data_IF_253667126948
#
_entry.id   IF_253667126948
#
_cell.length_a   1.000
_cell.length_b   1.000
_cell.length_c   1.000
_cell.angle_alpha   90.00
_cell.angle_beta   90.00
_cell.angle_gamma   90.00
#
_symmetry.space_group_name_H-M   'P 1'
#
loop_
_entity.id
_entity.type
_entity.pdbx_description
1 polymer ?
#
# COMPACT_ATOMS: atom_id res chain seq x y z
N UNK A 1 -2.89 6.58 8.72
CA UNK A 1 -3.60 6.77 6.80
C UNK A 1 -4.52 7.21 6.95
N UNK A 2 -6.18 6.41 7.46
CA UNK A 2 -7.24 8.04 7.18
C UNK A 2 -7.20 8.91 8.48
N UNK A 3 -7.05 9.01 9.40
CA UNK A 3 -6.80 9.79 10.20
C UNK A 3 -5.40 10.96 9.66
N UNK A 4 -4.94 10.57 9.19
CA UNK A 4 -4.20 11.73 8.70
C UNK A 4 -4.58 12.57 7.43
N UNK A 5 -5.19 11.57 6.37
CA UNK A 5 -5.87 12.21 5.48
C UNK A 5 -7.33 13.46 5.77
N UNK A 6 -7.38 12.72 6.69
CA UNK A 6 -8.74 13.63 6.83
C UNK A 6 -8.33 14.97 7.79
N UNK A 7 -7.07 14.82 8.66
CA UNK A 7 -6.93 15.60 8.77
C UNK A 7 -6.70 17.14 7.91
N UNK A 8 -6.55 16.60 6.83
CA UNK A 8 -5.92 17.33 5.28
C UNK A 8 -7.30 17.80 4.31
N UNK A 9 -8.29 18.31 5.24
CA UNK A 9 -9.51 18.43 4.55
C UNK A 9 -10.32 17.20 3.63
N UNK A 10 -8.94 16.19 3.54
CA UNK A 10 -10.07 14.59 2.75
C UNK A 10 -10.76 14.04 3.58
N UNK A 11 -12.18 14.24 2.19
CA UNK A 11 -13.58 13.23 2.84
C UNK A 11 -12.51 11.78 2.75
N UNK A 12 -12.21 11.07 3.88
CA UNK A 12 -11.93 9.03 3.56
C UNK A 12 -12.88 8.27 3.93
N UNK A 13 -13.10 7.63 2.61
CA UNK A 13 -13.91 6.13 2.60
C UNK A 13 -12.71 5.02 3.14
N UNK A 14 -13.10 4.59 4.30
CA UNK A 14 -12.53 3.28 4.79
C UNK A 14 -13.12 1.97 4.48
N UNK A 15 -12.49 1.12 3.92
CA UNK A 15 -12.87 -0.26 3.51
C UNK A 15 -12.14 -1.29 3.91
N UNK A 16 -12.88 -2.42 4.05
CA UNK A 16 -12.50 -3.82 4.77
C UNK A 16 -13.81 -4.58 5.23
N UNK A 17 -13.62 -5.73 5.87
CA UNK A 17 -14.87 -6.61 6.07
C UNK A 17 -15.51 -6.48 7.35
N UNK A 18 -14.99 -6.16 8.10
CA UNK A 18 -15.86 -6.18 9.54
C UNK A 18 -16.47 -4.41 10.14
N UNK A 19 -17.84 -4.05 9.63
CA UNK A 19 -18.57 -3.08 9.91
C UNK A 19 -18.02 -1.98 10.97
N UNK A 20 -18.22 -2.57 12.26
CA UNK A 20 -17.60 -2.43 13.27
C UNK A 20 -16.13 -2.09 13.79
N UNK A 21 -15.64 -2.28 13.08
CA UNK A 21 -14.25 -1.97 13.10
C UNK A 21 -13.85 -0.81 12.10
N UNK A 22 -14.67 -0.81 11.26
CA UNK A 22 -14.61 0.48 9.96
C UNK A 22 -15.45 1.82 11.01
N UNK A 23 -16.37 1.32 11.70
CA UNK A 23 -17.52 2.53 12.12
C UNK A 23 -16.66 3.17 13.44
N UNK A 24 -15.83 2.05 13.82
CA UNK A 24 -14.54 2.52 15.22
C UNK A 24 -13.79 3.93 15.03
N UNK A 25 -13.68 3.53 13.37
CA UNK A 25 -12.55 4.57 12.61
C UNK A 25 -13.10 5.96 12.26
N UNK A 26 -14.21 5.63 11.85
CA UNK A 26 -15.23 6.80 10.99
C UNK A 26 -15.69 7.53 12.30
N UNK A 27 -16.37 7.16 13.29
CA UNK A 27 -16.48 7.55 14.01
C UNK A 27 -15.10 9.04 14.95
N UNK A 28 -14.21 7.88 15.25
CA UNK A 28 -12.65 8.53 15.68
C UNK A 28 -12.29 9.69 14.87
N UNK A 29 -12.47 9.66 13.10
CA UNK A 29 -12.29 11.09 12.30
C UNK A 29 -13.35 12.18 12.48
N UNK A 30 -14.58 11.43 12.53
CA UNK A 30 -15.80 12.60 12.97
C UNK A 30 -15.68 13.19 13.87
N UNK A 31 -15.12 12.52 15.22
CA UNK A 31 -15.45 13.50 16.17
C UNK A 31 -14.02 14.19 16.69
N UNK A 32 -13.43 14.20 15.71
CA UNK A 32 -11.82 15.01 15.38
C UNK A 32 -12.34 15.98 14.05
N UNK A 33 -13.54 16.01 13.84
CA UNK A 33 -13.95 17.13 13.14
C UNK A 33 -13.83 16.72 11.70
N UNK A 34 -13.46 15.68 10.69
CA UNK A 34 -13.21 15.01 9.57
C UNK A 34 -14.39 14.87 9.07
N UNK A 35 -14.02 14.39 7.68
CA UNK A 35 -15.04 13.34 7.21
C UNK A 35 -15.22 12.17 6.58
N UNK A 36 -15.69 11.04 7.08
CA UNK A 36 -15.28 9.36 6.82
C UNK A 36 -16.77 8.76 6.64
N UNK A 37 -16.37 8.00 5.43
CA UNK A 37 -17.37 6.71 5.40
C UNK A 37 -17.26 5.55 5.38
N UNK A 38 -17.90 4.26 6.13
CA UNK A 38 -17.47 3.12 6.10
C UNK A 38 -17.76 2.48 4.49
N UNK A 39 -16.96 1.40 4.38
CA UNK A 39 -17.76 1.07 3.01
C UNK A 39 -17.06 -0.75 3.18
N UNK A 40 -18.08 -1.85 3.01
CA UNK A 40 -17.80 -3.08 3.78
C UNK A 40 -17.12 -3.63 2.38
N UNK A 41 -16.16 -4.34 2.25
CA UNK A 41 -15.74 -4.65 0.66
C UNK A 41 -14.84 -6.34 1.29
N UNK A 42 -14.75 -7.27 1.10
CA UNK A 42 -13.75 -8.20 0.52
C UNK A 42 -12.68 -7.49 -0.30
N UNK A 43 -11.31 -7.37 -0.63
CA UNK A 43 -10.73 -6.82 -1.78
C UNK A 43 -10.30 -8.15 -2.44
N UNK A 44 -10.60 -8.99 -1.95
CA UNK A 44 -10.24 -10.55 -2.60
C UNK A 44 -11.81 -10.66 -3.56
N UNK A 45 -12.52 -10.23 -3.94
CA UNK A 45 -13.83 -10.59 -4.31
C UNK A 45 -13.87 -8.63 -5.50
N UNK A 46 -14.00 -9.31 -6.66
CA UNK A 46 -13.96 -8.43 -7.71
C UNK A 46 -15.33 -7.28 -7.40
N UNK A 47 -16.34 -8.38 -7.47
CA UNK A 47 -18.04 -7.83 -7.37
C UNK A 47 -17.71 -6.53 -6.10
N UNK A 48 -16.90 -7.34 -4.75
CA UNK A 48 -17.15 -6.30 -3.73
C UNK A 48 -15.90 -4.73 -4.44
N UNK A 49 -15.34 -4.88 -5.15
CA UNK A 49 -14.41 -4.31 -4.95
C UNK A 49 -14.61 -3.41 -5.99
N UNK A 50 -15.31 -3.58 -7.13
CA UNK A 50 -16.21 -3.00 -8.24
C UNK A 50 -17.34 -2.01 -7.21
N UNK A 51 -18.34 -2.70 -6.24
CA UNK A 51 -18.98 -1.97 -5.76
C UNK A 51 -18.55 -0.87 -4.77
N UNK A 52 -17.56 -0.81 -4.26
CA UNK A 52 -16.56 -0.25 -3.06
C UNK A 52 -16.65 1.01 -3.95
N UNK A 53 -15.89 0.78 -5.10
CA UNK A 53 -15.33 2.24 -5.72
C UNK A 53 -16.56 3.05 -6.71
N UNK A 54 -17.84 1.89 -7.02
CA UNK A 54 -18.95 2.77 -7.13
C UNK A 54 -19.40 3.48 -5.91
N UNK A 55 -19.65 3.23 -4.69
CA UNK A 55 -19.42 4.63 -3.42
C UNK A 55 -18.73 5.10 -3.81
N UNK A 56 -17.66 4.84 -4.23
CA UNK A 56 -16.34 6.18 -3.71
C UNK A 56 -16.77 6.86 -4.56
N UNK A 57 -17.36 6.37 -5.96
CA UNK A 57 -17.30 7.46 -6.72
C UNK A 57 -18.63 8.91 -6.27
N UNK A 58 -18.90 8.12 -5.88
CA UNK A 58 -20.71 9.01 -5.13
C UNK A 58 -20.27 10.05 -4.15
N UNK A 59 -19.07 9.54 -3.36
CA UNK A 59 -18.72 10.76 -2.27
C UNK A 59 -17.85 11.82 -2.88
N UNK A 60 -17.12 11.78 -4.11
CA UNK A 60 -16.50 13.18 -4.95
C UNK A 60 -15.61 12.73 -5.48
N UNK A 61 -14.93 13.51 -5.70
CA UNK A 61 -13.60 13.27 -6.92
C UNK A 61 -12.32 12.09 -6.06
N UNK A 62 -12.02 10.89 -6.28
CA UNK A 62 -10.78 10.23 -5.96
C UNK A 62 -9.68 10.81 -6.35
N UNK A 63 -8.42 11.39 -5.50
CA UNK A 63 -7.50 11.76 -5.60
C UNK A 63 -6.09 10.93 -4.99
N UNK A 64 -6.64 10.17 -3.70
CA UNK A 64 -5.82 9.45 -3.47
C UNK A 64 -6.11 8.00 -2.92
N UNK A 65 -5.45 6.40 -3.10
CA UNK A 65 -6.49 5.43 -3.30
C UNK A 65 -5.28 4.40 -2.68
N UNK A 66 -5.10 4.18 -1.61
CA UNK A 66 -4.27 3.62 -0.41
C UNK A 66 -4.54 1.81 -0.59
N UNK A 67 -3.96 0.91 -0.84
CA UNK A 67 -3.90 -0.45 -0.72
C UNK A 67 -3.40 -0.55 0.67
N UNK A 68 -3.61 -1.23 1.30
CA UNK A 68 -3.37 -1.47 3.24
C UNK A 68 -3.69 -2.80 3.60
N UNK A 69 -4.52 -3.83 2.62
CA UNK A 69 -4.77 -4.74 3.50
C UNK A 69 -3.37 -5.78 3.47
N UNK A 70 -3.64 -6.49 4.43
CA UNK A 70 -2.82 -7.37 4.71
C UNK A 70 -2.93 -8.19 6.22
N UNK A 71 -2.71 -9.44 6.08
CA UNK A 71 -2.85 -10.22 7.23
C UNK A 71 -1.47 -10.95 6.90
N UNK A 72 -0.66 -11.14 7.99
CA UNK A 72 0.64 -11.36 8.33
C UNK A 72 0.38 -13.34 8.66
N UNK A 73 0.52 -14.46 7.82
CA UNK A 73 -0.35 -15.75 7.85
C UNK A 73 1.59 -16.45 7.93
N UNK A 74 1.62 -16.89 9.23
CA UNK A 74 2.84 -17.53 9.83
C UNK A 74 2.90 -19.00 9.85
N UNK A 75 2.61 -20.41 9.13
CA UNK A 75 2.97 -21.26 9.52
C UNK A 75 4.16 -22.65 8.09
N UNK A 76 4.68 -23.26 9.08
CA UNK A 76 5.69 -24.08 8.64
C UNK A 76 5.22 -24.34 7.07
N UNK A 77 5.85 -24.64 6.30
CA UNK A 77 5.15 -24.65 4.66
C UNK A 77 5.24 -25.80 4.57
N UNK A 78 5.55 -27.09 4.98
CA UNK A 78 4.45 -28.63 4.85
C UNK A 78 3.26 -28.52 5.72
N UNK A 79 2.93 -27.32 6.23
CA UNK A 79 1.22 -27.62 7.21
C UNK A 79 0.84 -26.55 6.75
N UNK A 80 1.20 -25.81 5.71
CA UNK A 80 0.05 -24.77 4.92
C UNK A 80 -0.53 -25.35 3.80
N UNK A 81 -1.87 -25.42 4.23
CA UNK A 81 -2.65 -25.74 3.25
C UNK A 81 -2.83 -25.26 1.52
N UNK A 82 -3.51 -25.37 0.47
CA UNK A 82 -3.13 -24.86 -0.81
C UNK A 82 -4.23 -23.67 -0.47
N UNK A 83 -5.35 -23.63 0.19
CA UNK A 83 -6.48 -23.14 0.39
C UNK A 83 -6.31 -22.20 1.47
N UNK A 84 -5.35 -21.95 2.67
CA UNK A 84 -4.73 -20.90 2.99
C UNK A 84 -3.75 -20.06 2.08
N UNK A 85 -2.89 -20.88 1.59
CA UNK A 85 -1.80 -20.27 0.52
C UNK A 85 -2.77 -19.53 -0.17
N UNK A 86 -3.39 -20.02 -1.30
CA UNK A 86 -5.05 -19.27 -2.35
C UNK A 86 -5.19 -17.92 -1.47
N UNK A 87 -6.39 -18.23 -0.10
CA UNK A 87 -6.15 -16.92 0.59
C UNK A 87 -6.07 -15.54 0.79
N UNK A 88 -4.24 -16.07 1.19
CA UNK A 88 -3.60 -15.11 1.25
C UNK A 88 -3.05 -14.59 -0.25
N UNK A 89 -2.77 -15.07 -1.20
CA UNK A 89 -2.26 -14.53 -2.36
C UNK A 89 -4.08 -13.39 -2.65
N UNK A 90 -4.73 -14.44 -2.78
CA UNK A 90 -6.45 -13.20 -3.33
C UNK A 90 -6.37 -12.10 -2.48
N UNK A 91 -6.39 -12.83 -0.84
CA UNK A 91 -6.23 -10.96 -0.26
C UNK A 91 -5.10 -10.18 -0.61
N UNK A 92 -4.04 -10.51 -0.73
CA UNK A 92 -2.73 -9.66 -1.42
C UNK A 92 -2.51 -8.97 -2.63
N UNK A 93 -2.28 -10.33 -3.72
CA UNK A 93 -1.85 -10.05 -5.03
C UNK A 93 -2.97 -9.82 -5.68
N UNK A 94 -4.34 -10.75 -5.99
CA UNK A 94 -5.38 -10.43 -6.32
C UNK A 94 -6.36 -8.96 -5.94
N UNK A 95 -6.36 -9.08 -4.93
CA UNK A 95 -7.21 -7.83 -4.00
C UNK A 95 -5.86 -6.58 -4.19
N UNK A 96 -4.85 -6.44 -4.15
CA UNK A 96 -4.04 -5.19 -4.96
C UNK A 96 -4.26 -4.90 -6.35
N UNK A 97 -4.28 -6.03 -7.18
CA UNK A 97 -4.79 -6.04 -8.50
C UNK A 97 -6.10 -5.57 -9.06
N UNK A 98 -7.34 -5.70 -8.55
CA UNK A 98 -8.00 -5.60 -8.51
C UNK A 98 -8.66 -3.70 -8.11
N UNK A 99 -8.17 -3.45 -7.15
CA UNK A 99 -8.23 -2.68 -6.10
C UNK A 99 -7.24 -1.51 -7.58
N UNK A 100 -5.88 -1.85 -7.76
CA UNK A 100 -5.20 -0.87 -8.95
C UNK A 100 -6.39 -0.28 -9.41
N UNK A 101 -6.60 -1.84 -10.69
CA UNK A 101 -7.43 -1.19 -11.82
C UNK A 101 -8.41 -0.43 -11.88
N UNK A 102 -9.48 -0.78 -11.06
CA UNK A 102 -10.50 -0.14 -10.74
C UNK A 102 -9.92 1.60 -9.74
N UNK A 103 -9.46 1.77 -9.02
CA UNK A 103 -9.10 2.56 -8.63
C UNK A 103 -8.07 3.87 -9.87
N UNK A 104 -7.48 3.16 -10.73
CA UNK A 104 -6.68 3.80 -11.53
C UNK A 104 -7.69 4.42 -12.73
N UNK A 105 -8.70 3.55 -12.71
CA UNK A 105 -10.00 4.19 -13.93
C UNK A 105 -10.22 5.45 -13.23
N UNK A 106 -11.06 5.90 -12.20
CA UNK A 106 -11.29 6.72 -12.17
C UNK A 106 -10.20 8.18 -11.28
N UNK A 107 -8.72 7.57 -11.33
CA UNK A 107 -7.86 8.37 -10.89
C UNK A 107 -7.51 9.17 -12.16
N UNK A 108 -7.97 8.05 -13.17
CA UNK A 108 -7.62 8.72 -14.59
C UNK A 108 -8.52 9.77 -15.37
N UNK A 109 -9.89 9.65 -15.05
CA UNK A 109 -11.17 10.29 -15.23
C UNK A 109 -11.05 11.93 -14.72
N UNK A 110 -10.13 11.74 -13.29
CA UNK A 110 -10.28 12.92 -12.68
C UNK A 110 -8.21 13.79 -12.81
N UNK A 111 -7.81 13.11 -13.45
CA UNK A 111 -6.73 13.62 -14.47
C UNK A 111 -5.58 13.67 -13.22
N UNK A 112 -5.86 12.02 -12.63
CA UNK A 112 -4.14 11.82 -11.99
C UNK A 112 -4.66 12.02 -10.95
N UNK A 113 -3.46 11.29 -9.50
CA UNK A 113 -3.49 11.72 -8.19
C UNK A 113 -3.07 10.19 -7.88
N UNK A 114 -2.59 9.65 -6.86
CA UNK A 114 -2.01 8.91 -6.34
C UNK A 114 -2.78 7.38 -5.29
N UNK A 115 -1.91 6.57 -5.76
CA UNK A 115 -1.90 4.79 -5.52
C UNK A 115 -0.87 4.18 -5.07
N UNK A 116 -1.28 4.35 -3.53
CA UNK A 116 -0.15 3.74 -2.91
C UNK A 116 -0.43 2.49 -2.19
N UNK A 117 0.97 1.44 -2.54
CA UNK A 117 0.33 0.15 -1.63
C UNK A 117 1.35 0.14 -0.25
N UNK A 118 0.63 -1.11 0.42
CA UNK A 118 1.16 -1.32 1.99
C UNK A 118 2.04 -2.91 1.35
N UNK A 119 3.18 -2.78 1.41
CA UNK A 119 4.33 -3.73 1.56
C UNK A 119 4.80 -4.02 2.84
N UNK A 120 5.38 -5.29 2.64
CA UNK A 120 6.56 -5.52 4.03
C UNK A 120 7.68 -5.52 3.06
N UNK A 121 8.45 -6.14 4.30
CA UNK A 121 10.09 -6.75 4.09
C UNK A 121 10.08 -8.05 2.95
N UNK A 122 8.78 -8.93 3.93
CA UNK A 122 8.43 -9.80 2.79
C UNK A 122 8.42 -9.59 1.21
N UNK A 123 8.08 -8.35 0.82
CA UNK A 123 7.99 -7.97 -0.81
C UNK A 123 9.14 -8.17 -1.22
N UNK A 124 9.96 -8.16 -0.50
CA UNK A 124 11.81 -8.24 -1.47
C UNK A 124 12.34 -9.76 -1.34
N UNK A 125 12.24 -10.75 0.04
CA UNK A 125 12.56 -11.61 0.35
C UNK A 125 11.64 -12.55 0.92
N UNK A 126 11.23 -13.93 1.09
CA UNK A 126 11.02 -14.81 1.69
C UNK A 126 11.53 -14.84 3.04
N UNK A 127 11.01 -15.67 3.93
CA UNK A 127 11.48 -15.88 5.69
C UNK A 127 10.68 -17.44 5.80
N UNK A 128 11.14 -18.29 6.68
CA UNK A 128 10.33 -19.27 7.00
C UNK A 128 9.96 -18.65 8.83
N UNK A 129 8.70 -18.81 9.20
CA UNK A 129 7.42 -19.46 8.52
C UNK A 129 6.10 -19.12 7.85
N UNK A 130 7.00 -17.82 6.99
CA UNK A 130 6.08 -16.45 5.98
C UNK A 130 5.99 -17.00 4.45
N UNK A 131 6.03 -18.43 4.27
CA UNK A 131 5.61 -18.50 2.77
C UNK A 131 4.52 -17.93 2.10
N UNK A 132 3.53 -18.41 2.62
CA UNK A 132 2.23 -17.50 1.76
C UNK A 132 2.25 -15.91 1.92
N UNK A 133 2.89 -15.28 2.78
CA UNK A 133 2.87 -14.10 3.11
C UNK A 133 3.62 -13.37 2.23
N UNK A 134 4.56 -14.49 2.39
CA UNK A 134 5.99 -13.01 1.42
C UNK A 134 5.47 -13.59 -0.44
N UNK A 135 5.15 -14.60 -0.65
CA UNK A 135 4.86 -14.71 -2.32
C UNK A 135 3.52 -13.39 -2.35
N UNK A 136 2.41 -13.24 -1.54
CA UNK A 136 1.50 -12.53 -1.66
C UNK A 136 1.86 -11.14 -1.77
N UNK A 137 3.09 -11.05 -1.25
CA UNK A 137 3.64 -9.45 -0.79
C UNK A 137 4.14 -9.15 -1.79
N UNK A 138 5.57 -10.51 -2.22
CA UNK A 138 6.35 -10.11 -3.78
C UNK A 138 5.45 -10.18 -4.75
N UNK A 139 4.21 -10.66 -5.33
CA UNK A 139 3.15 -10.53 -6.01
C UNK A 139 2.39 -8.74 -6.05
N UNK A 140 1.86 -8.76 -4.59
CA UNK A 140 1.51 -7.25 -4.57
C UNK A 140 2.79 -5.91 -5.16
N UNK A 141 3.80 -6.39 -5.01
CA UNK A 141 4.93 -5.30 -5.04
C UNK A 141 4.81 -5.62 -6.98
N UNK A 142 4.94 -6.61 -7.46
CA UNK A 142 5.19 -6.49 -8.98
C UNK A 142 4.04 -5.80 -9.57
N UNK A 143 2.82 -6.16 -8.99
CA UNK A 143 1.31 -5.42 -9.88
C UNK A 143 1.64 -3.61 -9.16
N UNK A 144 1.85 -3.65 -8.35
CA UNK A 144 2.58 -2.06 -8.10
C UNK A 144 3.38 -1.31 -9.09
N UNK A 145 4.28 -1.87 -9.23
CA UNK A 145 5.79 -1.48 -10.41
C UNK A 145 4.87 -1.56 -11.76
N UNK A 146 4.42 -2.62 -12.02
CA UNK A 146 3.65 -2.70 -13.57
C UNK A 146 2.89 -1.36 -13.50
N UNK A 147 1.56 -0.94 -12.82
CA UNK A 147 0.86 0.33 -12.56
C UNK A 147 1.72 1.78 -13.04
N UNK A 148 2.87 1.45 -11.99
CA UNK A 148 4.06 2.51 -12.03
C UNK A 148 4.38 2.76 -13.65
N UNK A 149 4.65 1.67 -14.38
CA UNK A 149 4.92 2.03 -15.39
C UNK A 149 4.60 2.63 -16.42
N UNK A 150 3.11 1.73 -16.35
CA UNK A 150 2.01 1.88 -17.30
C UNK A 150 1.04 3.39 -17.07
N UNK A 151 1.00 3.46 -16.10
CA UNK A 151 0.23 5.05 -15.48
C UNK A 151 1.41 6.22 -15.00
N UNK A 152 1.79 6.17 -14.81
CA UNK A 152 2.97 7.16 -14.04
C UNK A 152 2.67 8.30 -15.25
N UNK A 153 3.23 8.17 -16.97
CA UNK A 153 3.41 9.29 -17.70
C UNK A 153 1.83 9.51 -17.98
N UNK A 154 0.74 8.96 -17.46
CA UNK A 154 -0.52 9.60 -17.51
C UNK A 154 -1.29 10.43 -15.77
N UNK A 155 -0.38 10.51 -15.30
CA UNK A 155 -0.39 11.41 -13.83
C UNK A 155 -0.80 10.68 -12.86
N UNK A 156 -0.76 9.46 -12.72
CA UNK A 156 -0.64 8.63 -11.76
C UNK A 156 0.23 8.11 -10.74
N UNK A 157 0.48 8.33 -9.41
CA UNK A 157 1.68 8.54 -8.86
C UNK A 157 1.11 6.79 -7.68
N UNK A 158 2.27 6.15 -8.60
CA UNK A 158 2.28 5.03 -7.69
C UNK A 158 3.32 4.18 -7.26
N UNK A 159 3.06 4.09 -5.87
CA UNK A 159 3.89 3.50 -4.94
C UNK A 159 3.87 2.47 -3.88
N UNK A 160 4.92 1.58 -3.83
CA UNK A 160 5.11 0.63 -2.77
C UNK A 160 6.10 0.56 -1.77
N UNK A 161 5.14 0.61 -0.30
CA UNK A 161 5.87 1.27 0.42
C UNK A 161 6.39 0.05 1.26
N UNK A 162 7.48 -0.52 1.25
CA UNK A 162 7.76 -1.40 2.01
C UNK A 162 7.77 -0.87 3.68
N UNK A 163 7.53 -1.45 4.56
CA UNK A 163 7.25 -0.93 5.95
C UNK A 163 8.06 -2.30 6.79
N UNK A 164 8.64 -2.27 6.82
CA UNK A 164 10.44 -2.95 7.92
C UNK A 164 10.65 -2.43 8.99
N UNK A 165 9.79 -3.06 9.88
CA UNK A 165 10.11 -2.73 11.02
C UNK A 165 8.97 -3.51 11.90
N UNK A 166 8.72 -3.77 13.22
CA UNK A 166 7.92 -4.22 14.09
C UNK A 166 6.84 -2.44 14.01
N UNK A 167 5.64 -2.68 14.08
CA UNK A 167 5.28 -1.58 14.15
C UNK A 167 4.24 -1.15 15.53
N UNK A 168 4.67 -0.10 16.50
CA UNK A 168 3.51 0.32 17.48
C UNK A 168 2.40 0.61 17.21
N UNK A 169 1.21 -0.49 17.23
CA UNK A 169 0.01 -0.67 17.12
C UNK A 169 -0.86 -1.75 17.93
N UNK A 170 -2.08 -1.81 18.01
CA UNK A 170 -2.64 -2.34 18.74
C UNK A 170 -2.53 -3.97 18.18
N UNK A 171 -2.55 -4.23 17.14
CA UNK A 171 -2.18 -5.87 16.49
C UNK A 171 -0.97 -6.56 17.25
N UNK A 172 0.47 -5.49 17.68
CA UNK A 172 1.36 -6.24 18.28
C UNK A 172 1.47 -6.34 19.71
N UNK A 173 0.88 -5.50 20.13
CA UNK A 173 0.78 -5.03 21.56
C UNK A 173 -0.42 -6.00 21.94
N UNK A 174 -1.68 -6.50 21.15
CA UNK A 174 -2.04 -8.05 21.92
C UNK A 174 -1.84 -9.40 21.17
N UNK A 175 -0.73 -9.55 20.47
CA UNK A 175 0.02 -10.67 20.39
C UNK A 175 1.59 -11.01 20.71
N UNK A 176 2.33 -9.69 21.09
CA UNK A 176 3.46 -9.66 21.43
C UNK A 176 4.06 -8.50 22.21
N UNK A 177 3.49 -8.61 23.40
CA UNK A 177 3.39 -7.09 24.41
C UNK A 177 5.29 -7.12 24.79
N UNK A 178 5.34 -7.92 25.23
CA UNK A 178 6.92 -8.39 25.90
C UNK A 178 8.32 -8.41 24.72
N UNK A 179 7.73 -8.83 23.66
CA UNK A 179 8.32 -8.06 22.17
C UNK A 179 8.64 -6.70 22.02
N UNK A 180 7.71 -5.87 22.09
CA UNK A 180 7.70 -4.66 22.13
C UNK A 180 8.45 -3.95 22.95
N UNK A 181 8.08 -4.28 24.30
CA UNK A 181 8.61 -3.65 25.56
C UNK A 181 10.66 -3.64 25.41
N UNK A 182 11.21 -5.05 24.83
CA UNK A 182 12.22 -5.19 24.66
C UNK A 182 13.28 -4.30 23.50
N UNK A 183 11.97 -3.51 22.42
CA UNK A 183 12.39 -2.84 21.60
C UNK A 183 12.92 -1.95 21.99
N UNK A 184 12.59 -1.32 23.17
CA UNK A 184 12.51 0.24 23.60
C UNK A 184 11.69 1.38 23.15
N UNK A 185 12.04 2.36 23.48
CA UNK A 185 11.04 3.44 22.98
C UNK A 185 10.98 3.94 21.66
N UNK A 186 12.38 3.50 20.94
CA UNK A 186 12.76 3.90 19.62
C UNK A 186 12.63 2.67 18.79
N UNK A 187 13.03 1.41 19.09
CA UNK A 187 12.85 0.35 17.97
C UNK A 187 11.35 -0.06 17.02
N UNK A 188 10.54 0.74 17.65
CA UNK A 188 8.75 0.46 16.99
C UNK A 188 8.13 1.36 15.86
N UNK A 189 8.50 1.06 14.80
CA UNK A 189 7.50 2.17 13.99
C UNK A 189 6.33 2.65 14.18
N UNK A 190 5.90 4.48 14.82
CA UNK A 190 4.94 5.16 15.08
C UNK A 190 4.01 5.03 13.98
N UNK A 191 2.56 5.01 14.24
CA UNK A 191 1.84 5.06 12.92
C UNK A 191 1.33 5.97 12.83
N UNK A 192 2.01 7.14 13.09
CA UNK A 192 1.93 8.66 12.90
C UNK A 192 2.67 9.06 11.71
N UNK A 193 4.09 8.36 12.32
CA UNK A 193 5.44 8.65 11.35
C UNK A 193 4.76 7.57 9.83
N UNK A 194 4.50 6.62 9.89
CA UNK A 194 4.35 6.08 8.78
C UNK A 194 3.09 6.33 7.71
N UNK A 195 1.76 6.94 8.66
CA UNK A 195 0.75 8.11 7.84
C UNK A 195 1.60 9.09 7.51
N UNK A 196 2.82 9.64 7.94
CA UNK A 196 3.36 10.89 7.04
C UNK A 196 4.33 11.00 6.51
N UNK A 197 4.68 9.83 6.38
CA UNK A 197 5.43 9.02 4.79
C UNK A 197 3.92 8.91 3.86
N UNK A 198 3.34 8.50 3.88
CA UNK A 198 2.08 8.03 2.99
C UNK A 198 1.40 9.54 2.46
N UNK A 199 1.24 10.84 3.68
CA UNK A 199 0.82 11.85 2.81
C UNK A 199 2.17 12.39 1.92
N UNK A 200 3.60 12.48 2.77
CA UNK A 200 4.51 13.18 1.94
C UNK A 200 4.06 12.66 0.51
N UNK A 201 4.36 11.23 0.09
CA UNK A 201 3.91 10.48 -0.88
C UNK A 201 2.76 10.99 -2.03
N UNK A 202 1.56 11.77 -1.30
CA UNK A 202 0.68 12.40 -1.96
C UNK A 202 0.84 13.25 -2.82
N UNK A 203 1.58 13.95 -1.97
CA UNK A 203 1.68 15.31 -1.82
C UNK A 203 2.74 16.09 -3.10
N UNK A 204 3.86 14.94 -3.08
CA UNK A 204 4.67 15.36 -3.86
C UNK A 204 3.92 16.18 -5.29
N UNK A 205 5.10 17.56 -5.63
CA UNK A 205 4.72 18.35 -6.38
C UNK A 205 5.11 17.41 -8.31
N UNK A 206 3.92 17.77 -9.09
CA UNK A 206 3.88 17.05 -10.24
C UNK A 206 5.11 17.90 -10.91
N UNK A 207 6.18 17.31 -11.10
CA UNK A 207 7.59 17.34 -11.86
C UNK A 207 7.29 17.50 -13.40
N UNK A 208 7.95 18.60 -14.36
CA UNK A 208 7.76 18.28 -15.48
C UNK A 208 8.48 16.93 -15.80
N UNK A 209 8.45 15.93 -15.54
CA UNK A 209 9.20 14.44 -15.26
C UNK A 209 8.35 14.08 -14.45
N UNK A 210 8.61 12.12 -14.39
CA UNK A 210 8.48 11.35 -13.48
C UNK A 210 8.93 12.04 -12.16
N UNK A 211 7.53 11.84 -11.43
CA UNK A 211 7.93 12.70 -10.26
C UNK A 211 9.17 12.74 -9.41
N UNK A 212 9.44 13.98 -9.17
CA UNK A 212 10.82 14.42 -8.53
C UNK A 212 11.75 13.71 -7.70
N UNK A 213 11.12 12.00 -7.02
CA UNK A 213 12.12 11.27 -6.06
C UNK A 213 11.32 10.03 -6.45
N UNK A 214 11.44 9.36 -7.88
CA UNK A 214 11.90 7.76 -8.26
C UNK A 214 13.39 7.23 -7.57
N UNK A 215 13.47 7.03 -6.47
CA UNK A 215 14.99 6.63 -6.41
C UNK A 215 15.13 5.39 -7.09
N UNK A 216 16.41 5.45 -7.97
CA UNK A 216 17.33 4.10 -8.12
C UNK A 216 18.75 4.14 -8.35
N UNK A 217 19.19 2.71 -7.81
CA UNK A 217 20.85 2.55 -8.06
C UNK A 217 20.28 0.65 -8.61
N UNK A 218 21.26 0.25 -9.22
CA UNK A 218 22.80 0.87 -10.21
C UNK A 218 22.53 0.62 -11.48
N UNK A 219 23.92 1.38 -11.91
CA UNK A 219 24.71 1.33 -13.37
C UNK A 219 25.04 -0.08 -13.42
N UNK A 220 24.88 -1.15 -14.36
CA UNK A 220 26.03 -2.10 -14.68
C UNK A 220 27.16 -1.57 -15.12
N UNK A 221 28.68 -1.62 -14.58
CA UNK A 221 29.45 -1.84 -15.22
C UNK A 221 30.24 -2.55 -15.81
N UNK A 222 29.34 -2.79 -17.00
CA UNK A 222 30.28 -2.95 -18.11
C UNK A 222 28.87 -3.04 -19.19
N UNK A 223 29.49 -1.78 -19.99
CA UNK A 223 29.11 -1.37 -21.69
C UNK A 223 30.55 -0.30 -22.38
N UNK A 224 31.38 -0.61 -22.43
CA UNK A 224 32.57 -0.29 -24.01
C UNK A 224 31.51 -0.46 -24.90
N UNK A 225 31.27 0.12 -25.51
CA UNK A 225 30.65 0.24 -26.72
C UNK A 225 29.60 1.54 -27.54
N UNK A 226 30.23 1.96 -27.73
CA UNK A 226 29.27 3.79 -28.52
C UNK A 226 28.45 3.02 -29.51
N UNK A 227 27.04 3.86 -28.84
CA UNK A 227 25.94 3.55 -29.88
C UNK A 227 24.55 4.58 -29.55
N UNK A 228 24.64 6.03 -30.08
CA UNK A 228 23.22 6.53 -29.51
C UNK A 228 22.09 5.72 -30.20
N UNK A 229 21.82 5.56 -28.67
CA UNK A 229 20.40 4.72 -27.86
C UNK A 229 19.41 5.12 -26.92
N UNK A 230 18.44 5.24 -27.11
CA UNK A 230 17.21 6.02 -26.55
C UNK A 230 17.99 5.72 -24.64
N UNK A 231 17.19 7.13 -23.98
CA UNK A 231 17.08 6.86 -22.30
C UNK A 231 16.06 5.47 -21.82
N UNK A 232 16.46 4.46 -22.07
CA UNK A 232 15.81 3.54 -21.27
C UNK A 232 15.25 3.84 -19.59
N UNK A 233 14.29 4.19 -19.66
CA UNK A 233 13.66 4.99 -18.36
C UNK A 233 13.21 3.74 -17.04
N UNK A 234 14.20 3.42 -16.17
CA UNK A 234 14.49 2.57 -15.25
C UNK A 234 13.69 2.76 -13.97
N UNK A 235 12.47 3.08 -14.16
CA UNK A 235 11.48 3.43 -12.71
C UNK A 235 11.16 2.07 -12.11
N UNK A 236 11.81 2.46 -10.67
CA UNK A 236 11.86 1.37 -9.64
C UNK A 236 11.19 2.36 -8.23
N UNK A 237 9.79 1.89 -8.10
CA UNK A 237 9.62 2.53 -6.97
C UNK A 237 9.32 1.64 -5.68
N UNK A 238 10.09 1.76 -4.24
CA UNK A 238 10.45 1.25 -3.07
C UNK A 238 10.51 2.12 -2.06
N UNK A 239 9.75 2.99 -1.34
CA UNK A 239 10.69 3.31 -0.34
C UNK A 239 10.34 2.64 0.83
N UNK A 240 11.81 2.12 1.87
CA UNK A 240 11.42 1.44 2.89
C UNK A 240 11.54 1.99 3.78
N UNK A 241 11.02 1.97 5.10
CA UNK A 241 10.46 2.67 6.08
C UNK A 241 11.05 1.93 7.05
N UNK A 242 12.46 1.92 7.53
CA UNK A 242 13.35 1.14 8.24
C UNK A 242 12.77 1.76 10.22
N UNK A 243 12.18 0.52 11.19
CA UNK A 243 12.33 0.82 12.50
C UNK A 243 13.83 1.25 12.48
N UNK A 244 14.34 1.85 13.83
CA UNK A 244 15.73 2.06 14.08
C UNK A 244 16.72 0.73 14.56
#
# INVERSE_FOLDING_TARGET
MARRFAREDYRVAVSGRSLDKLQTVVADIEANGGKANAIVADSGIEADVLAAIAQVNELGTLRAAIFNVGNSVSKPALELSAELFEQTWRASTLGGFLFAREATRTLLANGGGSLLFTGATASLRGKPPYTAFAAGKAGLRSVSQSFAREFGPQNVHVAHVVIDGSIDGERVKSRAPDYLAKLGEDGALRLEDIADAYWYLHTQPAAPGPRSWTCGHSRNSSDTGGGYGSPSDSTRTCIRIRGA
#
